data_IF_613287907600
#
_entry.id   IF_613287907600
#
_cell.length_a   1.000
_cell.length_b   1.000
_cell.length_c   1.000
_cell.angle_alpha   90.00
_cell.angle_beta   90.00
_cell.angle_gamma   90.00
#
_symmetry.space_group_name_H-M   'P 1'
#
loop_
_entity.id
_entity.type
_entity.pdbx_description
1 polymer ?
#
# COMPACT_ATOMS: atom_id res chain seq x y z
N UNK A 1 33.17 -24.04 -46.26
CA UNK A 1 32.16 -24.02 -45.76
C UNK A 1 32.34 -22.24 -44.95
N UNK A 2 32.34 -21.44 -46.55
CA UNK A 2 32.51 -19.83 -45.29
C UNK A 2 31.25 -18.93 -44.82
N UNK A 3 31.55 -18.79 -43.62
CA UNK A 3 31.14 -18.07 -43.02
C UNK A 3 30.22 -16.26 -43.58
N UNK A 4 29.09 -16.10 -44.42
CA UNK A 4 29.07 -15.35 -44.82
C UNK A 4 28.83 -14.15 -43.87
N UNK A 5 29.53 -12.50 -43.79
CA UNK A 5 28.82 -11.43 -43.22
C UNK A 5 27.84 -11.81 -43.10
N UNK A 6 26.73 -11.74 -43.97
CA UNK A 6 25.37 -11.79 -43.36
C UNK A 6 24.75 -12.86 -42.36
N UNK A 7 25.71 -14.27 -42.35
CA UNK A 7 25.11 -14.58 -41.46
C UNK A 7 25.48 -14.23 -40.09
N UNK A 8 26.76 -13.79 -39.43
CA UNK A 8 27.13 -13.42 -38.63
C UNK A 8 25.74 -11.73 -38.06
N UNK A 9 25.67 -10.99 -38.67
CA UNK A 9 24.83 -9.95 -38.44
C UNK A 9 23.31 -10.15 -38.07
N UNK A 10 22.91 -11.71 -38.95
CA UNK A 10 21.68 -12.22 -38.46
C UNK A 10 21.67 -13.21 -36.99
N UNK A 11 23.16 -13.63 -36.81
CA UNK A 11 23.33 -13.54 -35.59
C UNK A 11 23.53 -13.37 -34.48
N UNK A 12 23.84 -11.84 -34.30
CA UNK A 12 23.70 -10.73 -33.77
C UNK A 12 22.73 -10.02 -33.26
N UNK A 13 21.69 -9.80 -34.72
CA UNK A 13 20.18 -9.21 -34.64
C UNK A 13 19.64 -10.00 -33.43
N UNK A 14 19.19 -11.60 -33.62
CA UNK A 14 18.45 -12.68 -33.25
C UNK A 14 19.28 -12.87 -31.45
N UNK A 15 20.43 -12.40 -31.17
CA UNK A 15 20.90 -12.32 -29.89
C UNK A 15 20.52 -11.09 -28.92
N UNK A 16 20.47 -10.00 -29.95
CA UNK A 16 19.98 -8.84 -29.02
C UNK A 16 18.73 -8.97 -29.08
N UNK A 17 17.83 -9.18 -30.09
CA UNK A 17 16.54 -9.54 -30.18
C UNK A 17 16.11 -10.79 -28.70
N UNK A 18 16.66 -11.34 -28.15
CA UNK A 18 16.86 -12.77 -27.15
C UNK A 18 16.98 -11.76 -25.74
N UNK A 19 18.40 -11.37 -25.74
CA UNK A 19 18.66 -10.08 -24.59
C UNK A 19 17.47 -8.81 -24.17
N UNK A 20 16.83 -8.73 -25.07
CA UNK A 20 15.57 -7.41 -24.84
C UNK A 20 14.41 -8.31 -24.36
N UNK A 21 14.74 -9.87 -25.08
CA UNK A 21 12.78 -10.08 -24.11
C UNK A 21 13.51 -9.98 -22.69
N UNK A 22 14.76 -11.17 -22.77
CA UNK A 22 15.01 -11.41 -21.37
C UNK A 22 15.08 -10.25 -20.38
N UNK A 23 15.21 -9.05 -20.88
CA UNK A 23 15.55 -7.80 -19.91
C UNK A 23 13.66 -7.31 -19.74
N UNK A 24 13.51 -7.65 -20.40
CA UNK A 24 11.63 -7.26 -20.86
C UNK A 24 10.81 -8.00 -19.46
N UNK A 25 11.33 -9.67 -20.25
CA UNK A 25 10.53 -10.28 -19.10
C UNK A 25 11.56 -10.63 -17.48
N UNK A 26 12.13 -9.83 -17.42
CA UNK A 26 12.99 -9.75 -15.96
C UNK A 26 12.34 -8.58 -15.31
N UNK A 27 11.96 -7.35 -16.06
CA UNK A 27 11.70 -6.21 -15.67
C UNK A 27 9.95 -6.74 -15.04
N UNK A 28 9.44 -7.60 -15.84
CA UNK A 28 8.17 -8.04 -15.64
C UNK A 28 7.85 -8.75 -14.61
N UNK A 29 9.08 -9.90 -14.40
CA UNK A 29 8.94 -10.39 -13.31
C UNK A 29 9.63 -9.53 -11.98
N UNK A 30 10.08 -8.56 -12.31
CA UNK A 30 10.72 -7.68 -11.06
C UNK A 30 9.08 -6.94 -10.51
N UNK A 31 8.00 -6.59 -11.45
CA UNK A 31 7.14 -6.33 -10.82
C UNK A 31 5.96 -6.80 -10.32
N UNK A 32 6.36 -8.45 -10.22
CA UNK A 32 5.74 -9.22 -9.93
C UNK A 32 5.99 -9.42 -8.48
N UNK A 33 6.84 -8.65 -8.07
CA UNK A 33 7.58 -9.07 -6.47
C UNK A 33 6.38 -8.11 -5.22
N UNK A 34 5.93 -8.47 -3.95
CA UNK A 34 5.23 -8.34 -3.28
C UNK A 34 5.79 -6.72 -2.96
N UNK A 35 5.09 -5.68 -2.69
CA UNK A 35 6.13 -4.48 -2.06
C UNK A 35 6.38 -4.85 -0.95
N UNK A 36 7.82 -4.68 -1.13
CA UNK A 36 9.18 -5.30 -0.07
C UNK A 36 8.69 -4.05 0.76
N UNK A 37 8.86 -4.89 2.38
CA UNK A 37 8.83 -3.41 3.36
C UNK A 37 9.98 -3.08 3.06
N UNK A 38 9.61 -1.58 3.56
CA UNK A 38 10.42 -0.35 4.20
C UNK A 38 12.02 -1.22 5.12
N UNK A 39 13.25 -0.96 4.44
CA UNK A 39 14.17 -1.56 5.12
C UNK A 39 13.90 -1.65 6.57
N UNK A 40 14.19 -2.97 7.38
CA UNK A 40 14.44 -2.54 8.82
C UNK A 40 15.62 -1.87 9.34
N UNK A 41 16.70 -1.06 9.01
CA UNK A 41 17.85 0.07 9.46
C UNK A 41 16.91 1.29 8.90
N UNK A 42 16.36 1.54 8.36
CA UNK A 42 15.37 2.82 7.70
C UNK A 42 14.24 3.21 9.28
N UNK A 43 13.62 1.86 9.56
CA UNK A 43 12.76 1.83 10.60
C UNK A 43 13.13 1.91 11.84
N UNK A 44 14.19 1.79 12.12
CA UNK A 44 14.73 1.52 12.99
C UNK A 44 15.48 3.14 13.26
N UNK A 45 16.09 3.75 12.36
CA UNK A 45 16.24 5.33 12.27
C UNK A 45 14.86 5.94 12.61
N UNK A 46 13.52 5.74 11.94
CA UNK A 46 12.52 6.66 12.02
C UNK A 46 12.26 6.28 13.43
N UNK A 47 12.09 5.00 14.13
CA UNK A 47 11.25 4.38 15.34
C UNK A 47 12.36 5.48 16.45
N UNK A 48 13.35 5.67 16.29
CA UNK A 48 14.04 6.18 17.22
C UNK A 48 13.65 7.77 17.05
N UNK A 49 13.50 8.48 16.09
CA UNK A 49 12.90 9.72 15.62
C UNK A 49 11.21 10.26 16.62
N UNK A 50 11.35 9.10 16.92
CA UNK A 50 9.75 8.95 18.00
C UNK A 50 9.66 8.72 19.45
N UNK A 51 10.91 8.41 19.53
CA UNK A 51 11.42 8.18 21.74
C UNK A 51 11.29 9.28 21.85
N UNK A 52 11.18 10.65 21.23
CA UNK A 52 11.22 11.94 21.92
C UNK A 52 10.15 12.44 22.30
N UNK A 53 8.93 11.66 21.33
CA UNK A 53 7.29 11.36 21.56
C UNK A 53 7.22 11.29 22.76
N UNK A 54 5.77 11.89 23.18
CA UNK A 54 5.37 11.05 24.35
C UNK A 54 4.20 10.52 23.97
N UNK A 55 3.94 8.74 24.41
CA UNK A 55 2.83 7.89 24.11
C UNK A 55 1.98 7.81 25.18
N UNK A 56 0.62 7.96 24.72
CA UNK A 56 -0.32 7.94 23.60
C UNK A 56 -0.16 9.18 22.87
N UNK A 57 0.00 9.15 21.57
CA UNK A 57 0.08 10.59 20.79
C UNK A 57 -1.23 10.51 19.55
N UNK A 58 -1.67 11.53 18.96
CA UNK A 58 -2.37 11.19 17.72
C UNK A 58 -1.51 11.19 16.73
N UNK A 59 -1.96 11.31 15.46
CA UNK A 59 -1.82 11.12 14.47
C UNK A 59 -1.64 12.80 14.00
N UNK A 60 -2.38 13.48 14.21
CA UNK A 60 -2.09 15.02 14.41
C UNK A 60 -0.63 15.35 14.94
N UNK A 61 -0.49 14.63 16.05
CA UNK A 61 0.61 15.02 17.01
C UNK A 61 1.80 14.13 16.50
N UNK A 62 1.86 13.35 15.95
CA UNK A 62 2.95 12.44 14.95
C UNK A 62 3.34 13.55 14.15
N UNK A 63 2.75 13.74 13.43
CA UNK A 63 2.36 14.44 11.86
C UNK A 63 3.34 16.20 12.11
N UNK A 64 2.81 16.66 13.03
CA UNK A 64 3.54 17.80 13.76
C UNK A 64 4.71 17.92 13.89
N UNK A 65 5.42 16.61 14.64
CA UNK A 65 6.27 16.41 15.10
C UNK A 65 7.94 15.63 13.98
N UNK A 66 7.25 15.09 13.28
CA UNK A 66 7.93 14.57 12.27
C UNK A 66 7.58 14.15 10.68
N UNK A 67 6.25 14.73 10.64
CA UNK A 67 5.74 14.94 9.03
C UNK A 67 6.63 14.93 7.66
N UNK A 68 8.08 15.69 8.09
CA UNK A 68 8.29 16.15 6.78
C UNK A 68 9.22 14.76 6.78
N UNK A 69 9.40 14.00 7.41
CA UNK A 69 10.91 13.16 7.56
C UNK A 69 10.36 11.80 6.58
N UNK A 70 11.18 11.89 5.78
CA UNK A 70 11.46 10.81 4.54
C UNK A 70 11.67 9.90 5.12
N UNK A 71 10.93 8.53 3.72
CA UNK A 71 10.39 7.00 4.59
C UNK A 71 11.27 6.73 3.08
N UNK A 72 12.09 6.09 2.81
CA UNK A 72 12.37 4.99 1.48
C UNK A 72 11.85 3.84 1.31
N UNK A 73 10.80 3.53 0.19
CA UNK A 73 10.44 1.74 0.28
C UNK A 73 10.92 2.02 -1.47
N UNK A 74 10.74 0.81 -1.57
CA UNK A 74 10.87 0.28 -2.87
C UNK A 74 10.58 0.99 -3.74
N UNK A 75 9.04 0.93 -3.13
CA UNK A 75 7.71 1.93 -4.34
C UNK A 75 7.85 3.17 -4.25
N UNK A 76 8.94 4.32 -3.34
CA UNK A 76 9.17 5.09 -3.77
C UNK A 76 9.62 6.20 -2.29
N UNK A 77 9.75 7.32 -1.98
CA UNK A 77 10.24 7.80 -0.88
C UNK A 77 8.82 8.62 -0.14
N UNK A 78 8.02 8.17 0.72
CA UNK A 78 6.91 8.82 1.16
C UNK A 78 7.60 9.43 2.24
N UNK A 79 6.80 10.69 2.69
CA UNK A 79 6.93 11.28 4.24
C UNK A 79 5.89 10.78 5.13
N UNK A 80 6.54 10.77 6.67
CA UNK A 80 5.65 10.67 7.31
C UNK A 80 4.25 11.04 7.33
N UNK A 81 3.94 12.38 6.77
CA UNK A 81 2.28 13.20 6.48
C UNK A 81 1.88 12.30 5.39
N UNK A 82 2.52 11.42 4.47
CA UNK A 82 1.98 11.18 3.55
C UNK A 82 1.15 9.66 4.03
N UNK A 83 2.01 9.08 5.39
CA UNK A 83 1.36 7.16 5.69
C UNK A 83 0.46 7.86 6.83
N UNK A 84 0.54 8.81 7.57
CA UNK A 84 -0.22 8.96 9.04
C UNK A 84 -1.28 9.94 8.35
N UNK A 85 -2.71 10.10 9.31
CA UNK A 85 -3.33 10.70 9.11
C UNK A 85 -3.16 12.62 10.01
N UNK A 86 -3.06 13.47 9.40
CA UNK A 86 -2.75 14.59 10.15
C UNK A 86 -4.30 15.32 10.68
N UNK A 87 -4.85 14.33 11.74
CA UNK A 87 -5.51 14.33 12.47
C UNK A 87 -6.05 13.38 13.92
N UNK A 88 -6.84 13.89 14.77
CA UNK A 88 -6.55 13.08 16.07
C UNK A 88 -7.68 12.27 15.85
N UNK A 89 -8.50 12.00 15.01
CA UNK A 89 -9.07 10.60 14.72
C UNK A 89 -8.76 8.76 15.40
N UNK A 90 -7.02 8.64 15.09
CA UNK A 90 -6.26 7.94 15.10
C UNK A 90 -5.45 8.39 16.53
N UNK A 91 -5.12 7.42 17.72
CA UNK A 91 -3.85 7.62 18.89
C UNK A 91 -3.13 6.16 18.36
N UNK A 92 -2.23 6.55 18.40
CA UNK A 92 -1.08 5.26 18.70
C UNK A 92 -0.61 5.17 20.13
N UNK A 93 -0.06 4.12 20.69
CA UNK A 93 0.07 3.71 21.83
C UNK A 93 1.74 3.60 22.21
N UNK A 94 2.31 3.42 21.18
CA UNK A 94 3.49 3.47 21.23
C UNK A 94 4.65 4.02 19.71
N UNK A 95 5.73 4.11 19.63
CA UNK A 95 6.72 4.20 18.27
C UNK A 95 6.32 2.80 17.77
N UNK A 96 6.70 1.72 18.33
CA UNK A 96 6.28 0.53 17.70
C UNK A 96 5.07 0.50 16.57
N UNK A 97 3.72 1.22 17.20
CA UNK A 97 2.50 1.42 16.41
C UNK A 97 2.59 1.80 15.48
N UNK A 98 3.59 2.91 15.09
CA UNK A 98 3.47 3.97 14.24
C UNK A 98 4.31 3.03 13.16
N UNK A 99 5.14 2.38 13.36
CA UNK A 99 6.64 1.62 12.70
C UNK A 99 5.41 0.92 12.38
N UNK A 100 4.90 0.22 12.41
CA UNK A 100 3.89 -0.85 12.44
C UNK A 100 3.10 -0.52 10.88
N UNK A 101 2.30 0.80 11.45
CA UNK A 101 1.79 1.25 9.98
C UNK A 101 2.46 2.05 8.77
N UNK A 102 3.80 2.53 9.35
CA UNK A 102 4.34 2.97 7.96
C UNK A 102 5.04 1.80 7.12
N UNK A 103 5.26 0.61 8.06
CA UNK A 103 6.24 -0.56 7.08
C UNK A 103 5.45 -0.61 6.11
N UNK A 104 3.86 -0.43 5.84
CA UNK A 104 3.05 -0.91 4.58
C UNK A 104 2.61 0.44 3.80
N UNK A 105 3.22 1.37 3.27
CA UNK A 105 3.44 2.44 2.83
C UNK A 105 1.81 2.72 1.62
N UNK A 106 1.86 1.76 1.09
CA UNK A 106 0.27 1.80 0.00
C UNK A 106 -1.10 1.59 1.26
N UNK A 107 -0.85 0.74 1.89
CA UNK A 107 -1.77 0.72 3.05
C UNK A 107 -2.12 1.84 3.94
N UNK A 108 -1.10 2.67 4.57
CA UNK A 108 -1.19 3.67 5.29
C UNK A 108 -1.50 4.28 4.72
N UNK A 109 -1.18 5.19 3.76
CA UNK A 109 -1.56 6.18 2.83
C UNK A 109 -2.74 6.12 2.05
N UNK A 110 -3.46 4.46 2.37
CA UNK A 110 -4.73 4.16 1.87
C UNK A 110 -5.51 4.67 3.32
N UNK A 111 -5.23 4.15 4.30
CA UNK A 111 -6.13 4.24 5.31
C UNK A 111 -5.30 6.08 5.79
N UNK A 112 -4.83 6.70 5.92
CA UNK A 112 -4.49 8.09 5.71
C UNK A 112 -5.72 9.03 4.94
N UNK A 113 -5.96 8.77 4.12
CA UNK A 113 -6.89 9.31 3.13
C UNK A 113 -8.60 9.27 3.11
N UNK A 114 -8.70 7.54 3.76
CA UNK A 114 -9.96 7.77 3.92
C UNK A 114 -10.50 8.21 5.43
N UNK A 115 -9.49 7.56 6.63
CA UNK A 115 -9.31 8.50 7.92
C UNK A 115 -9.65 10.04 7.60
N UNK A 116 -8.46 10.63 7.48
CA UNK A 116 -9.14 12.22 6.87
C UNK A 116 -10.49 12.16 6.45
N UNK A 117 -10.77 11.97 4.79
CA UNK A 117 -12.55 12.21 4.28
C UNK A 117 -13.25 12.02 5.46
N UNK A 118 -13.18 10.96 6.28
CA UNK A 118 -13.65 10.26 7.67
C UNK A 118 -14.27 12.30 8.71
N UNK A 119 -12.76 12.56 9.38
CA UNK A 119 -12.85 13.49 9.80
C UNK A 119 -13.23 14.48 9.57
N UNK A 120 -13.44 15.07 8.23
CA UNK A 120 -14.16 16.06 7.14
C UNK A 120 -16.05 15.99 7.60
N UNK A 121 -16.56 14.83 7.92
CA UNK A 121 -17.99 14.87 8.15
C UNK A 121 -18.40 14.82 9.26
N UNK A 122 -19.54 15.21 9.81
CA UNK A 122 -19.77 16.07 11.18
C UNK A 122 -20.25 14.62 11.83
N UNK A 123 -20.00 14.14 12.98
CA UNK A 123 -20.41 13.46 13.53
C UNK A 123 -20.25 11.98 13.47
N UNK A 124 -19.45 11.75 12.57
CA UNK A 124 -18.65 10.34 12.58
C UNK A 124 -17.24 10.14 12.54
N UNK A 125 -16.82 9.18 13.15
CA UNK A 125 -15.66 8.65 13.31
C UNK A 125 -15.36 7.51 13.42
N UNK A 126 -13.84 7.00 12.53
CA UNK A 126 -13.83 5.79 12.18
C UNK A 126 -13.28 5.14 13.09
N UNK A 127 -13.80 4.35 14.23
CA UNK A 127 -13.63 3.66 15.04
C UNK A 127 -12.58 2.40 15.02
N UNK A 128 -11.62 2.33 15.95
CA UNK A 128 -10.06 1.37 16.04
C UNK A 128 -10.54 0.13 15.09
N UNK A 129 -11.95 -0.78 15.55
CA UNK A 129 -11.82 -1.74 15.53
C UNK A 129 -12.47 -2.07 13.59
N UNK A 130 -12.82 -0.63 12.68
CA UNK A 130 -13.22 -0.26 11.75
C UNK A 130 -12.00 -0.78 10.99
N UNK A 131 -10.94 0.23 11.73
CA UNK A 131 -9.78 0.69 10.76
C UNK A 131 -8.34 -0.25 10.74
N UNK A 132 -8.74 -0.83 11.98
CA UNK A 132 -8.35 -2.57 11.89
C UNK A 132 -8.39 -3.74 10.98
N UNK A 133 -10.08 -3.50 10.46
CA UNK A 133 -10.53 -4.23 9.46
C UNK A 133 -10.49 -3.81 8.06
N UNK A 134 -10.39 -1.98 8.08
CA UNK A 134 -10.26 -1.75 6.65
C UNK A 134 -8.13 -2.07 6.23
N UNK A 135 -7.30 -1.80 7.16
CA UNK A 135 -6.30 -2.36 7.38
C UNK A 135 -5.86 -3.88 6.78
N UNK A 136 -6.68 -4.50 7.49
CA UNK A 136 -6.63 -6.18 7.46
C UNK A 136 -7.19 -6.54 5.82
N UNK A 137 -7.75 -5.68 5.25
CA UNK A 137 -8.33 -5.75 3.93
C UNK A 137 -7.73 -5.92 3.24
N UNK A 138 -6.80 -4.27 3.06
CA UNK A 138 -5.53 -4.21 2.34
C UNK A 138 -4.54 -5.02 2.43
N UNK A 139 -4.15 -5.43 3.45
CA UNK A 139 -2.64 -6.20 3.97
C UNK A 139 -3.51 -7.58 2.97
N UNK A 140 -4.65 -8.38 3.12
CA UNK A 140 -5.17 -8.91 1.99
C UNK A 140 -4.98 -8.99 0.65
N UNK A 141 -5.23 -8.00 0.45
CA UNK A 141 -5.07 -7.88 -1.27
C UNK A 141 -3.98 -7.02 -1.63
N UNK A 142 -3.12 -6.83 -0.53
CA UNK A 142 -1.94 -6.72 -0.95
C UNK A 142 -0.81 -8.25 -0.65
N UNK A 143 -1.59 -9.23 -0.67
CA UNK A 143 -1.17 -10.85 -0.47
C UNK A 143 -1.42 -11.62 -1.33
N UNK A 144 -2.70 -10.96 -2.34
CA UNK A 144 -3.09 -11.63 -3.21
C UNK A 144 -2.43 -11.48 -4.48
N UNK A 145 -1.90 -10.36 -4.98
CA UNK A 145 -1.29 -10.22 -6.22
C UNK A 145 -0.07 -9.38 -6.20
N UNK A 146 1.25 -9.78 -6.17
CA UNK A 146 2.07 -8.87 -5.66
C UNK A 146 3.04 -7.50 -7.13
N UNK A 147 2.07 -8.45 -8.22
CA UNK A 147 2.01 -7.70 -9.74
C UNK A 147 1.65 -6.66 -9.86
N UNK A 148 -0.07 -5.99 -9.22
CA UNK A 148 -0.42 -5.01 -9.42
C UNK A 148 0.00 -3.78 -8.82
N UNK A 149 0.65 -3.64 -8.53
CA UNK A 149 1.19 -2.66 -7.89
C UNK A 149 0.69 -1.60 -6.64
N UNK A 150 -0.04 -3.40 -5.07
CA UNK A 150 -0.90 -2.78 -4.69
C UNK A 150 -2.46 -1.85 -5.07
N UNK A 151 -2.70 -2.10 -6.56
CA UNK A 151 -3.65 -1.28 -7.60
C UNK A 151 -5.17 -1.80 -6.11
N UNK A 152 -5.16 -2.95 -6.03
CA UNK A 152 -6.14 -3.55 -5.41
C UNK A 152 -6.58 -2.38 -4.27
N UNK A 153 -5.55 -2.40 -3.14
CA UNK A 153 -5.95 -1.34 -2.16
C UNK A 153 -6.45 0.24 -2.56
N UNK A 154 -5.44 0.91 -3.92
CA UNK A 154 -6.04 2.25 -4.31
C UNK A 154 -7.33 1.69 -4.68
N UNK A 155 -8.00 0.70 -5.39
CA UNK A 155 -9.52 1.01 -6.18
C UNK A 155 -9.89 1.03 -5.45
N UNK A 156 -10.03 -0.15 -3.61
CA UNK A 156 -10.98 -0.19 -2.72
C UNK A 156 -11.01 1.25 -2.29
N UNK A 157 -9.82 1.73 -1.67
CA UNK A 157 -9.87 2.91 -1.32
C UNK A 157 -10.08 4.30 -1.51
N UNK A 158 -9.91 4.16 -3.28
CA UNK A 158 -10.63 5.31 -3.96
C UNK A 158 -12.13 4.84 -4.01
N UNK A 159 -12.73 3.98 -4.28
CA UNK A 159 -14.14 3.55 -3.76
C UNK A 159 -14.80 3.62 -2.46
N UNK A 160 -13.83 3.81 -1.84
CA UNK A 160 -14.47 4.35 0.06
C UNK A 160 -14.53 5.48 0.13
N UNK A 161 -13.62 6.82 -0.24
CA UNK A 161 -12.98 7.89 -0.01
C UNK A 161 -14.54 8.52 -0.96
N UNK A 162 -14.80 7.99 -2.02
CA UNK A 162 -16.44 8.47 -2.72
C UNK A 162 -17.06 8.19 -2.13
N UNK A 163 -17.65 7.03 -1.60
CA UNK A 163 -18.43 6.95 -0.44
C UNK A 163 -18.61 8.06 0.77
N UNK A 164 -17.48 8.01 1.16
CA UNK A 164 -17.73 9.12 2.11
C UNK A 164 -17.94 10.84 1.56
N UNK A 165 -17.00 10.87 0.37
CA UNK A 165 -17.44 12.33 0.43
C UNK A 165 -18.50 12.75 -0.31
N UNK A 166 -19.19 11.81 -1.40
CA UNK A 166 -20.17 11.89 -2.22
C UNK A 166 -21.31 11.78 -1.82
N UNK A 167 -21.74 10.79 -0.84
CA UNK A 167 -22.53 10.23 -0.27
C UNK A 167 -22.64 10.29 1.44
N UNK A 168 -21.64 11.06 1.52
CA UNK A 168 -21.74 11.09 3.58
C UNK A 168 -21.82 10.51 3.75
N UNK A 169 -21.87 8.66 3.74
CA UNK A 169 -21.46 7.05 4.41
C UNK A 169 -20.16 6.41 4.61
N UNK A 170 -19.46 6.54 5.80
CA UNK A 170 -18.54 5.99 6.29
C UNK A 170 -19.17 4.02 5.70
N UNK A 171 -18.24 3.46 4.71
CA UNK A 171 -19.03 2.36 4.73
C UNK A 171 -18.60 1.17 5.37
N UNK A 172 -19.34 0.39 6.38
CA UNK A 172 -18.78 -0.59 7.13
C UNK A 172 -17.70 -1.91 6.63
N UNK A 173 -16.89 -2.71 7.32
CA UNK A 173 -16.45 -3.18 7.33
C UNK A 173 -16.68 -4.50 6.56
N UNK A 174 -17.53 -4.85 6.14
CA UNK A 174 -18.71 -6.44 5.76
C UNK A 174 -18.44 -5.56 4.25
N UNK A 175 -18.55 -4.53 3.76
CA UNK A 175 -18.66 -3.20 2.45
C UNK A 175 -17.40 -3.25 1.61
N UNK A 176 -16.38 -3.11 2.96
CA UNK A 176 -14.99 -2.86 2.31
C UNK A 176 -14.24 -4.30 1.77
N UNK A 177 -14.75 -5.72 2.33
CA UNK A 177 -14.16 -6.68 1.99
C UNK A 177 -14.88 -7.01 0.99
N UNK A 178 -16.21 -6.98 0.86
CA UNK A 178 -16.94 -7.13 -0.19
C UNK A 178 -16.62 -6.70 -1.70
N UNK A 179 -16.24 -5.43 -1.26
CA UNK A 179 -15.63 -4.39 -2.37
C UNK A 179 -14.04 -5.14 -2.74
N UNK A 180 -13.69 -5.58 -1.98
CA UNK A 180 -12.20 -6.01 -2.34
C UNK A 180 -12.42 -7.36 -3.07
N UNK A 181 -13.46 -8.05 -2.18
CA UNK A 181 -13.57 -9.50 -3.17
C UNK A 181 -14.15 -9.35 -4.36
N UNK A 182 -14.79 -8.36 -4.68
CA UNK A 182 -15.48 -8.33 -6.38
C UNK A 182 -14.09 -7.39 -7.03
N UNK A 183 -13.08 -6.81 -6.33
CA UNK A 183 -12.11 -6.70 -7.22
C UNK A 183 -11.53 -7.99 -7.76
N UNK A 184 -11.06 -8.42 -6.87
CA UNK A 184 -10.36 -9.51 -6.80
C UNK A 184 -10.92 -10.49 -7.78
N UNK A 185 -12.04 -11.08 -7.88
CA UNK A 185 -12.90 -11.54 -8.97
C UNK A 185 -12.81 -11.32 -10.41
N UNK A 186 -13.11 -9.44 -10.50
CA UNK A 186 -13.18 -9.04 -11.83
C UNK A 186 -11.64 -9.00 -12.55
N UNK A 187 -10.34 -9.35 -11.85
CA UNK A 187 -8.89 -9.28 -12.13
C UNK A 187 -8.86 -10.81 -12.06
N UNK A 188 -9.30 -11.67 -11.83
CA UNK A 188 -9.44 -12.94 -12.28
C UNK A 188 -8.65 -13.93 -10.98
N UNK A 189 -8.51 -13.23 -10.06
CA UNK A 189 -7.65 -13.57 -8.72
C UNK A 189 -8.66 -14.58 -8.02
N UNK A 190 -8.17 -16.07 -6.96
CA UNK A 190 -9.01 -17.04 -6.61
C UNK A 190 -9.13 -16.25 -5.14
N UNK A 191 -10.43 -16.16 -4.42
CA UNK A 191 -10.69 -15.82 -3.52
C UNK A 191 -10.85 -16.93 -2.62
N UNK A 192 -10.67 -18.36 -1.33
CA UNK A 192 -11.04 -18.74 -1.20
C UNK A 192 -11.94 -18.41 -0.41
N UNK A 193 -13.31 -19.32 0.05
CA UNK A 193 -14.43 -18.80 0.65
C UNK A 193 -13.70 -18.91 2.09
N UNK A 194 -13.20 -19.44 2.82
CA UNK A 194 -12.79 -19.97 4.10
C UNK A 194 -11.26 -18.68 4.41
N UNK A 195 -11.01 -18.02 3.38
CA UNK A 195 -10.35 -16.85 3.70
C UNK A 195 -10.70 -14.94 4.52
N UNK A 196 -10.27 -14.26 4.49
CA UNK A 196 -10.91 -13.30 4.90
C UNK A 196 -11.91 -12.26 3.67
N UNK A 197 -11.08 -12.68 2.38
CA UNK A 197 -12.00 -12.10 1.36
C UNK A 197 -12.85 -12.85 0.48
N UNK A 198 -13.37 -14.08 1.50
CA UNK A 198 -14.43 -15.51 1.24
C UNK A 198 -15.72 -14.73 1.58
N UNK A 199 -16.35 -13.53 1.08
CA UNK A 199 -17.29 -13.02 1.09
C UNK A 199 -18.42 -13.00 0.37
#
# INVERSE_FOLDING_TARGET
>A
MADNKDGREKQADDDARRQRERDIDAELARGDEPEPPIPDSELEAFEAALESLSFPETGAGIVAAVGDREIASDSGTHTVADLIPDADVETFESPAAVRKRVQRPTAAGALKRIAEAVAELPNEELGRSQRDAFERTFLELAAIDAVDYDQGIRVVADWTVDQIREREVVPGSREIRRRAATYCRDNGYEVSNDEWLGI
#
